data_IF_306118782963
#
_entry.id   IF_306118782963
#
_cell.length_a   1.000
_cell.length_b   1.000
_cell.length_c   1.000
_cell.angle_alpha   90.00
_cell.angle_beta   90.00
_cell.angle_gamma   90.00
#
_symmetry.space_group_name_H-M   'P 1'
#
loop_
_entity.id
_entity.type
_entity.pdbx_description
1 polymer ?
#
# COMPACT_ATOMS: atom_id res chain seq x y z
N UNK A 1 16.54 2.12 -14.93
CA UNK A 1 15.96 0.89 -15.18
C UNK A 1 16.03 0.55 -13.65
N UNK A 2 14.85 0.44 -12.96
CA UNK A 2 14.81 -0.96 -11.91
C UNK A 2 13.71 -1.01 -10.81
N UNK A 3 12.59 -1.64 -11.37
CA UNK A 3 11.62 -1.93 -10.59
C UNK A 3 10.56 -0.81 -10.14
N UNK A 4 9.67 -0.23 -11.37
CA UNK A 4 8.29 -0.73 -10.84
C UNK A 4 7.93 -0.83 -10.60
N UNK A 5 6.91 -0.77 -8.62
CA UNK A 5 6.37 -1.60 -7.90
C UNK A 5 6.24 -2.67 -7.96
N UNK A 6 7.05 -3.79 -7.21
CA UNK A 6 6.93 -5.11 -7.27
C UNK A 6 5.15 -4.99 -6.87
N UNK A 7 4.15 -5.78 -7.61
CA UNK A 7 2.83 -6.03 -6.93
C UNK A 7 3.30 -6.91 -5.59
N UNK A 8 4.01 -7.91 -5.49
CA UNK A 8 4.10 -9.17 -4.73
C UNK A 8 4.42 -8.40 -3.32
N UNK A 9 5.26 -7.15 -3.21
CA UNK A 9 6.13 -6.79 -1.96
C UNK A 9 4.87 -5.53 -1.66
N UNK A 10 4.04 -5.27 -2.40
CA UNK A 10 3.02 -4.56 -1.93
C UNK A 10 2.03 -5.41 -1.20
N UNK A 11 1.51 -6.53 -1.69
CA UNK A 11 0.81 -7.48 -1.08
C UNK A 11 1.50 -7.99 0.34
N UNK A 12 2.96 -8.43 0.01
CA UNK A 12 3.39 -8.59 1.48
C UNK A 12 3.24 -7.52 2.97
N UNK A 13 3.37 -6.09 2.50
CA UNK A 13 3.49 -5.25 2.81
C UNK A 13 1.91 -5.09 3.33
N UNK A 14 0.88 -5.20 2.75
CA UNK A 14 -0.74 -5.15 3.73
C UNK A 14 -0.93 -6.00 4.07
N UNK A 15 -0.26 -7.23 3.65
CA UNK A 15 -0.72 -8.14 4.87
C UNK A 15 0.40 -8.04 6.01
N UNK A 16 1.66 -7.45 6.48
CA UNK A 16 1.89 -7.00 7.67
C UNK A 16 1.50 -6.06 8.18
N UNK A 17 0.68 -4.82 7.43
CA UNK A 17 -0.24 -3.99 8.18
C UNK A 17 -1.35 -4.46 8.93
N UNK A 18 -1.71 -5.69 8.01
CA UNK A 18 -3.19 -6.40 8.62
C UNK A 18 -2.90 -7.16 9.58
N UNK A 19 -1.77 -7.44 9.66
CA UNK A 19 -0.71 -8.47 10.60
C UNK A 19 -0.97 -7.83 11.80
N UNK A 20 0.29 -6.70 11.63
CA UNK A 20 0.52 -5.98 12.56
C UNK A 20 -0.35 -4.42 13.25
N UNK A 21 -0.86 -3.98 12.34
CA UNK A 21 -1.47 -2.77 12.41
C UNK A 21 -2.98 -2.65 13.69
N UNK A 22 -3.34 -1.64 14.31
CA UNK A 22 -4.61 -1.05 14.43
C UNK A 22 -5.69 -0.66 13.85
N UNK A 23 -6.89 -1.28 14.25
CA UNK A 23 -7.85 -1.09 13.25
C UNK A 23 -8.26 0.52 12.99
N UNK A 24 -8.53 0.19 12.15
CA UNK A 24 -9.29 1.83 11.81
C UNK A 24 -10.59 1.94 11.12
N UNK A 25 -11.54 2.85 10.75
CA UNK A 25 -12.60 3.03 9.99
C UNK A 25 -12.65 2.01 9.14
N UNK A 26 -11.44 1.90 7.61
CA UNK A 26 -11.85 1.37 6.73
C UNK A 26 -11.05 -0.14 6.66
N UNK A 27 -10.31 -0.59 7.56
CA UNK A 27 -9.01 -1.33 7.44
C UNK A 27 -8.15 -0.98 8.62
N UNK A 28 -6.74 -1.30 9.03
CA UNK A 28 -5.43 -1.18 9.22
C UNK A 28 -4.58 -0.33 9.41
N UNK A 29 -4.37 0.05 10.39
CA UNK A 29 -3.31 1.21 10.03
C UNK A 29 -1.96 1.08 10.85
N UNK A 30 -0.52 1.19 10.39
CA UNK A 30 0.47 0.17 10.50
C UNK A 30 1.67 1.27 10.25
N UNK A 31 2.54 1.81 11.01
CA UNK A 31 3.55 2.76 10.78
C UNK A 31 3.16 3.91 9.76
N UNK A 32 2.03 4.53 10.26
CA UNK A 32 1.38 5.86 9.34
C UNK A 32 1.09 5.35 7.84
N UNK A 33 0.90 3.62 7.31
CA UNK A 33 0.73 3.20 6.55
C UNK A 33 -0.97 2.67 6.68
N UNK A 34 -2.04 3.03 5.96
CA UNK A 34 -3.27 2.45 6.11
C UNK A 34 -3.82 1.39 5.09
N UNK A 35 -3.70 0.09 5.29
CA UNK A 35 -4.00 -0.53 4.65
C UNK A 35 -5.53 -1.29 4.57
N UNK A 36 -6.50 -1.02 3.57
CA UNK A 36 -7.68 -1.98 3.60
C UNK A 36 -8.13 -3.07 2.13
N UNK A 37 -9.21 -3.13 1.88
CA UNK A 37 -9.47 -4.01 0.98
C UNK A 37 -10.86 -3.30 0.50
N UNK A 38 -11.70 -4.05 -0.78
CA UNK A 38 -12.71 -3.47 -1.36
C UNK A 38 -13.81 -4.64 -0.54
N UNK A 39 -15.04 -4.50 -0.78
CA UNK A 39 -16.22 -4.85 -0.03
C UNK A 39 -16.16 -6.69 -0.49
N UNK A 40 -15.37 -6.88 -1.73
CA UNK A 40 -15.09 -8.25 -2.51
C UNK A 40 -14.02 -8.85 -2.00
N UNK A 41 -12.97 -8.23 -1.55
CA UNK A 41 -11.05 -8.13 -1.72
C UNK A 41 -10.46 -8.43 -2.92
N UNK A 42 -11.32 -8.36 -4.22
CA UNK A 42 -9.89 -7.89 -5.15
C UNK A 42 -9.73 -7.15 -5.68
N UNK A 43 -9.75 -6.18 -4.52
CA UNK A 43 -8.93 -4.51 -4.56
C UNK A 43 -7.90 -4.08 -3.58
N UNK A 44 -6.86 -3.91 -3.20
CA UNK A 44 -6.13 -3.68 -2.60
C UNK A 44 -5.79 -2.14 -1.90
N UNK A 45 -6.07 -1.48 -0.88
CA UNK A 45 -5.23 -0.38 -1.28
C UNK A 45 -4.61 -0.37 -0.06
N UNK A 46 -3.75 0.82 -0.09
CA UNK A 46 -2.45 1.29 0.36
C UNK A 46 -2.65 2.77 0.19
N UNK A 47 -2.61 3.49 1.77
CA UNK A 47 -2.45 4.82 1.73
C UNK A 47 -2.14 5.32 2.94
N UNK A 48 -1.15 6.65 2.29
CA UNK A 48 -0.34 7.73 3.65
C UNK A 48 0.42 8.74 3.04
N UNK A 49 0.41 9.45 3.91
CA UNK A 49 1.23 10.69 3.61
C UNK A 49 0.74 11.39 2.50
N UNK A 50 -0.37 11.99 1.98
CA UNK A 50 -0.75 12.09 0.65
C UNK A 50 -0.68 11.11 -0.78
N UNK A 51 -0.18 9.95 -0.31
CA UNK A 51 -0.25 9.04 -1.26
C UNK A 51 -1.43 7.75 -1.25
N UNK A 52 -1.57 7.41 -2.22
CA UNK A 52 -3.01 6.42 -2.69
C UNK A 52 -2.34 5.20 -3.72
N UNK A 53 -2.26 4.04 -3.29
CA UNK A 53 -1.63 3.09 -4.34
C UNK A 53 -2.47 1.94 -4.03
N UNK A 54 -3.56 2.02 -5.35
CA UNK A 54 -4.46 0.57 -5.67
C UNK A 54 -3.38 -0.56 -6.40
N UNK A 55 -3.85 -1.86 -5.82
CA UNK A 55 -3.28 -2.50 -6.54
C UNK A 55 -4.62 -4.09 -7.15
N UNK A 56 -4.63 -4.06 -8.50
CA UNK A 56 -5.98 -4.62 -8.67
C UNK A 56 -5.68 -6.11 -9.43
N UNK A 57 -6.38 -6.64 -10.08
CA UNK A 57 -5.96 -7.79 -10.91
C UNK A 57 -5.05 -8.09 -11.87
N UNK A 58 -4.26 -8.96 -12.07
CA UNK A 58 -3.48 -8.85 -13.05
C UNK A 58 -2.41 -8.02 -12.78
N UNK A 59 -1.86 -7.98 -11.60
CA UNK A 59 -0.67 -6.70 -11.55
C UNK A 59 -0.66 -5.51 -11.73
N UNK A 60 -2.05 -5.00 -11.60
CA UNK A 60 -2.36 -3.85 -12.03
C UNK A 60 -2.29 -3.02 -10.86
N UNK A 61 -1.58 -2.14 -10.78
CA UNK A 61 -1.75 -0.90 -9.99
C UNK A 61 -1.45 0.52 -10.09
N UNK A 62 -2.69 1.47 -9.47
CA UNK A 62 -2.40 2.76 -9.89
C UNK A 62 -2.00 3.49 -8.32
N UNK A 63 -1.10 4.82 -8.54
CA UNK A 63 -0.27 5.25 -7.71
C UNK A 63 -0.65 6.67 -7.99
N UNK A 64 -1.64 7.40 -6.94
CA UNK A 64 -2.09 8.51 -7.01
C UNK A 64 -1.28 9.52 -5.68
N UNK A 65 -0.62 10.34 -6.31
CA UNK A 65 -0.28 10.86 -5.78
C UNK A 65 0.35 12.74 -5.82
N UNK A 66 0.06 13.55 -5.05
CA UNK A 66 0.13 15.13 -4.96
C UNK A 66 1.30 15.48 -5.33
N UNK A 67 2.65 15.07 -4.96
CA UNK A 67 3.79 15.49 -5.37
C UNK A 67 5.02 14.19 -5.39
N UNK A 68 5.60 14.27 -6.31
CA UNK A 68 6.75 13.02 -6.41
C UNK A 68 7.70 12.86 -5.35
N UNK A 69 7.67 13.66 -4.50
CA UNK A 69 8.71 13.19 -3.33
C UNK A 69 7.82 12.62 -2.06
N UNK A 70 6.44 12.91 -2.06
CA UNK A 70 5.74 11.90 -1.15
C UNK A 70 5.53 10.72 -1.95
N UNK A 71 5.26 10.00 -2.74
CA UNK A 71 5.54 8.87 -3.75
C UNK A 71 6.69 7.83 -3.01
N UNK A 72 8.05 8.74 -3.45
CA UNK A 72 9.13 8.10 -3.11
C UNK A 72 9.37 7.41 -1.51
N UNK A 73 9.02 8.72 -1.02
CA UNK A 73 9.10 8.51 0.99
C UNK A 73 7.97 7.29 0.94
N UNK A 74 6.84 7.52 0.03
CA UNK A 74 5.71 6.04 0.66
C UNK A 74 6.25 5.52 0.25
N UNK A 75 6.69 4.45 -1.09
CA UNK A 75 7.18 3.36 -1.67
C UNK A 75 8.32 2.77 -1.43
N UNK A 76 9.42 3.70 -0.32
CA UNK A 76 10.18 3.46 0.68
C UNK A 76 10.03 2.86 2.01
N UNK A 77 8.72 3.20 2.21
CA UNK A 77 7.57 2.68 3.67
C UNK A 77 7.49 1.47 3.47
N UNK A 78 6.28 1.06 2.09
CA UNK A 78 6.11 0.10 1.56
C UNK A 78 7.19 -1.25 1.64
N UNK A 79 8.41 -0.80 0.35
CA UNK A 79 9.11 -1.69 0.97
C UNK A 79 10.03 -2.05 2.30
N UNK A 80 10.10 -1.09 3.18
CA UNK A 80 10.19 -1.65 4.39
C UNK A 80 9.08 -2.58 5.52
N UNK A 81 8.43 -2.38 4.63
CA UNK A 81 6.97 -3.41 5.89
C UNK A 81 6.96 -4.81 4.81
N UNK A 82 7.13 -4.80 3.37
CA UNK A 82 7.52 -6.12 2.64
C UNK A 82 8.92 -6.90 3.18
N UNK A 83 8.92 -7.10 4.80
CA UNK A 83 9.71 -8.01 4.86
C UNK A 83 9.48 -9.45 5.25
#
# INVERSE_FOLDING_TARGET
>A
MKNELDPSKVLQAYENVMNNGSPTEFGKIYEGVEAFSDYDGYNVFLRGNGVELKVGFHNTYHLEYEQEHLKETFLKKIAMLAK
#
